data_IF_331170415254
#
_entry.id   IF_331170415254
#
_cell.length_a   1.000
_cell.length_b   1.000
_cell.length_c   1.000
_cell.angle_alpha   90.00
_cell.angle_beta   90.00
_cell.angle_gamma   90.00
#
_symmetry.space_group_name_H-M   'P 1'
#
loop_
_entity.id
_entity.type
_entity.pdbx_description
1 polymer ?
#
# COMPACT_ATOMS: atom_id res chain seq x y z
N UNK A 1 -1.51 -40.51 -8.13
CA UNK A 1 -2.72 -40.03 -8.05
C UNK A 1 -2.50 -38.52 -7.62
N UNK A 2 -2.07 -37.47 -8.92
CA UNK A 2 -1.71 -36.55 -7.95
C UNK A 2 -3.17 -35.63 -8.01
N UNK A 3 -3.42 -34.96 -6.61
CA UNK A 3 -4.66 -34.38 -6.60
C UNK A 3 -3.85 -32.42 -6.98
N UNK A 4 -4.29 -32.19 -8.36
CA UNK A 4 -4.10 -30.71 -8.55
C UNK A 4 -5.29 -29.95 -7.87
N UNK A 5 -4.74 -29.14 -6.13
CA UNK A 5 -5.66 -28.34 -5.67
C UNK A 5 -5.53 -27.12 -6.90
N UNK A 6 -7.03 -27.08 -7.50
CA UNK A 6 -7.08 -25.62 -8.27
C UNK A 6 -7.85 -24.91 -7.38
N UNK A 7 -6.40 -23.59 -7.13
CA UNK A 7 -6.86 -22.26 -5.94
C UNK A 7 -7.83 -22.06 -6.86
N UNK A 8 -9.32 -21.78 -6.46
CA UNK A 8 -9.78 -20.75 -6.71
C UNK A 8 -9.55 -19.48 -6.32
N UNK A 9 -8.65 -18.93 -7.68
CA UNK A 9 -8.68 -17.30 -7.22
C UNK A 9 -9.99 -16.54 -6.93
N UNK A 10 -9.97 -15.92 -6.32
CA UNK A 10 -10.74 -14.78 -5.63
C UNK A 10 -11.12 -13.79 -6.96
N UNK A 11 -12.20 -14.12 -7.52
CA UNK A 11 -12.10 -13.12 -7.77
C UNK A 11 -13.31 -12.09 -7.81
N UNK A 12 -12.94 -10.89 -7.15
CA UNK A 12 -13.86 -9.57 -6.89
C UNK A 12 -14.02 -8.39 -7.81
N UNK A 13 -15.46 -8.66 -8.38
CA UNK A 13 -16.25 -7.39 -8.78
C UNK A 13 -16.69 -6.86 -7.88
N UNK A 14 -16.23 -5.33 -8.08
CA UNK A 14 -17.14 -4.44 -7.37
C UNK A 14 -17.63 -3.67 -8.79
N UNK A 15 -18.57 -2.27 -8.86
CA UNK A 15 -18.88 -1.48 -9.61
C UNK A 15 -17.97 -0.94 -10.45
N UNK A 16 -16.90 -0.63 -9.94
CA UNK A 16 -16.11 0.48 -10.41
C UNK A 16 -14.07 -0.65 -10.69
N UNK A 17 -14.26 -1.28 -9.77
CA UNK A 17 -12.76 -2.46 -9.59
C UNK A 17 -13.17 -3.37 -10.04
N UNK A 18 -12.41 -4.47 -10.54
CA UNK A 18 -12.27 -5.60 -11.20
C UNK A 18 -11.04 -6.12 -10.77
N UNK A 19 -10.73 -7.22 -10.03
CA UNK A 19 -9.62 -7.76 -10.08
C UNK A 19 -9.68 -9.45 -10.37
N UNK A 20 -9.01 -9.30 -11.27
CA UNK A 20 -8.58 -10.27 -12.45
C UNK A 20 -7.08 -11.06 -12.25
N UNK A 21 -7.25 -12.31 -11.33
CA UNK A 21 -5.65 -12.53 -11.33
C UNK A 21 -4.95 -11.74 -10.43
N UNK A 22 -4.16 -11.12 -11.27
CA UNK A 22 -2.73 -10.41 -11.09
C UNK A 22 -3.33 -8.96 -11.37
N UNK A 23 -4.27 -8.49 -12.42
CA UNK A 23 -4.51 -7.26 -12.48
C UNK A 23 -5.61 -6.87 -11.88
N UNK A 24 -5.45 -5.59 -11.38
CA UNK A 24 -5.97 -4.88 -10.99
C UNK A 24 -6.66 -3.68 -11.80
N UNK A 25 -7.95 -3.60 -12.16
CA UNK A 25 -8.58 -2.39 -12.93
C UNK A 25 -9.55 -1.36 -12.68
N UNK A 26 -9.40 -0.58 -12.19
CA UNK A 26 -10.21 1.03 -11.61
C UNK A 26 -10.49 1.48 -12.68
N UNK A 27 -12.19 1.15 -12.94
CA UNK A 27 -12.73 2.13 -14.09
C UNK A 27 -13.01 3.65 -13.37
N UNK A 28 -12.88 3.58 -12.19
CA UNK A 28 -13.30 5.10 -11.59
C UNK A 28 -12.30 5.27 -10.23
N UNK A 29 -11.51 6.00 -9.84
CA UNK A 29 -10.48 6.42 -11.49
C UNK A 29 -10.07 5.83 -11.95
N UNK A 30 -9.74 5.86 -13.55
CA UNK A 30 -8.98 4.92 -13.91
C UNK A 30 -7.51 4.83 -14.37
N UNK A 31 -7.14 3.47 -13.90
CA UNK A 31 -6.44 3.03 -13.68
C UNK A 31 -6.25 1.47 -13.83
N UNK A 32 -4.86 0.72 -14.05
CA UNK A 32 -4.96 -0.50 -13.65
C UNK A 32 -3.39 -0.83 -13.30
N UNK A 33 -3.38 -2.04 -12.41
CA UNK A 33 -1.85 -1.98 -11.07
C UNK A 33 -2.07 -3.11 -11.68
N UNK A 34 -0.45 -4.20 -12.12
CA UNK A 34 -0.60 -5.74 -12.24
C UNK A 34 -0.03 -5.82 -11.32
N UNK A 35 0.28 -6.49 -10.31
CA UNK A 35 0.13 -7.41 -9.02
C UNK A 35 1.57 -8.19 -9.11
N UNK A 36 2.34 -8.20 -8.28
CA UNK A 36 3.52 -9.22 -8.09
C UNK A 36 2.65 -10.91 -8.21
N UNK A 37 3.43 -11.89 -9.10
CA UNK A 37 3.27 -13.05 -8.46
C UNK A 37 2.12 -13.56 -7.19
N UNK A 38 2.80 -13.47 -6.30
CA UNK A 38 2.65 -13.90 -4.75
C UNK A 38 1.85 -13.39 -4.03
N UNK A 39 1.51 -12.10 -4.27
CA UNK A 39 0.15 -10.94 -4.07
C UNK A 39 -1.34 -11.85 -4.04
N UNK A 40 -2.13 -12.46 -2.68
CA UNK A 40 -3.37 -12.70 -2.76
C UNK A 40 -4.32 -11.73 -2.09
N UNK A 41 -5.07 -11.73 -3.14
CA UNK A 41 -6.57 -10.69 -2.42
C UNK A 41 -6.62 -10.93 -0.74
N UNK A 42 -6.82 -10.17 0.40
CA UNK A 42 -7.13 -10.53 1.76
C UNK A 42 -8.31 -10.02 1.52
N UNK A 43 -9.22 -9.20 1.14
CA UNK A 43 -10.09 -8.86 1.91
C UNK A 43 -10.07 -7.18 1.49
N UNK A 44 -11.83 -6.50 1.07
CA UNK A 44 -11.51 -5.20 1.03
C UNK A 44 -12.36 -4.78 2.18
N UNK A 45 -13.10 -3.44 2.50
CA UNK A 45 -13.38 -2.61 3.38
C UNK A 45 -14.16 -1.57 2.37
N UNK A 46 -15.17 -0.91 3.06
CA UNK A 46 -15.98 0.56 2.54
C UNK A 46 -16.21 1.31 4.19
N UNK A 47 -15.07 2.54 4.12
CA UNK A 47 -16.07 3.77 5.02
C UNK A 47 -16.35 4.79 4.43
N UNK A 48 -17.50 5.06 4.74
CA UNK A 48 -18.03 6.41 4.89
C UNK A 48 -17.34 7.52 5.75
N UNK A 49 -17.19 8.38 5.25
CA UNK A 49 -16.83 10.04 6.18
C UNK A 49 -17.43 10.94 5.48
N UNK A 50 -18.73 11.20 6.12
CA UNK A 50 -19.86 12.28 6.22
C UNK A 50 -19.50 13.35 6.47
N UNK A 51 -18.50 13.90 7.00
CA UNK A 51 -18.33 14.86 7.55
C UNK A 51 -16.93 15.11 6.75
N UNK A 52 -16.61 14.80 5.63
CA UNK A 52 -15.85 14.80 4.82
C UNK A 52 -16.54 14.38 3.32
N UNK A 53 -17.44 14.61 3.35
CA UNK A 53 -18.38 14.39 2.00
C UNK A 53 -17.03 13.31 1.22
N UNK A 54 -17.01 11.89 2.13
CA UNK A 54 -16.13 11.14 0.84
C UNK A 54 -16.36 9.72 1.44
N UNK A 55 -16.13 9.08 0.59
CA UNK A 55 -16.63 7.53 0.53
C UNK A 55 -15.46 6.68 0.33
N UNK A 56 -14.95 6.11 1.42
CA UNK A 56 -13.27 5.17 1.09
C UNK A 56 -13.54 4.17 1.18
N UNK A 57 -13.13 2.91 -0.25
CA UNK A 57 -12.79 1.71 -0.54
C UNK A 57 -11.62 1.27 -0.21
N UNK A 58 -11.15 0.12 0.73
CA UNK A 58 -9.26 -0.08 0.89
C UNK A 58 -9.56 -1.61 0.36
N UNK A 59 -8.40 -1.76 -0.55
CA UNK A 59 -8.12 -3.91 -0.56
C UNK A 59 -6.91 -3.69 -0.54
N UNK A 60 -6.79 -4.29 0.40
CA UNK A 60 -5.71 -5.37 0.50
C UNK A 60 -5.33 -6.91 0.26
N UNK A 61 -4.16 -6.90 -0.50
CA UNK A 61 -3.14 -7.88 -0.99
C UNK A 61 -2.43 -7.90 -0.39
N UNK A 62 -2.01 -9.44 0.07
CA UNK A 62 -0.73 -9.98 1.05
C UNK A 62 0.37 -10.89 0.48
N UNK A 63 1.21 -10.99 0.66
CA UNK A 63 2.48 -11.92 0.31
C UNK A 63 2.33 -12.54 1.65
N UNK A 64 2.43 -13.93 1.95
CA UNK A 64 2.48 -14.69 3.27
C UNK A 64 3.73 -16.01 3.26
N UNK A 65 3.91 -15.76 4.09
CA UNK A 65 5.46 -16.97 4.02
C UNK A 65 4.74 -17.51 5.95
N UNK A 66 4.66 -18.66 5.59
CA UNK A 66 4.80 -19.98 7.32
C UNK A 66 3.42 -19.10 8.14
N UNK A 67 2.20 -18.21 7.22
CA UNK A 67 1.06 -17.92 7.92
C UNK A 67 1.55 -16.41 8.60
N UNK A 68 2.46 -15.79 8.27
CA UNK A 68 2.67 -14.62 8.80
C UNK A 68 3.07 -13.50 7.47
N UNK A 69 2.66 -12.24 7.38
CA UNK A 69 2.62 -11.19 6.37
C UNK A 69 4.27 -11.27 6.58
N UNK A 70 4.79 -11.09 4.93
CA UNK A 70 5.66 -11.14 4.62
C UNK A 70 5.81 -9.56 3.85
N UNK A 71 5.13 -9.43 3.00
CA UNK A 71 4.27 -8.18 2.08
C UNK A 71 2.89 -7.71 2.50
N UNK A 72 2.44 -6.31 1.96
CA UNK A 72 1.26 -5.94 2.09
C UNK A 72 1.19 -5.25 0.82
N UNK A 73 0.56 -4.68 0.38
CA UNK A 73 -0.28 -4.01 -0.58
C UNK A 73 -1.64 -3.22 -0.02
N UNK A 74 -1.68 -1.91 0.46
CA UNK A 74 -2.86 -1.53 0.05
C UNK A 74 -3.43 -0.33 -0.87
N UNK A 75 -4.25 -0.44 -1.35
CA UNK A 75 -5.04 0.42 -2.52
C UNK A 75 -6.11 0.96 -1.63
N UNK A 76 -6.39 2.48 -1.84
CA UNK A 76 -7.60 2.90 -1.23
C UNK A 76 -8.03 4.26 -1.82
N UNK A 77 -9.13 3.61 -2.13
CA UNK A 77 -9.82 4.92 -3.38
C UNK A 77 -11.03 5.49 -2.68
N UNK A 78 -10.78 6.91 -2.37
CA UNK A 78 -11.84 7.75 -1.72
C UNK A 78 -12.04 8.63 -2.96
N UNK A 79 -13.55 9.00 -2.74
CA UNK A 79 -14.34 9.09 -3.97
C UNK A 79 -14.97 10.37 -3.03
N UNK A 80 -15.72 11.22 -3.96
CA UNK A 80 -16.10 12.59 -3.25
C UNK A 80 -17.62 11.88 -3.16
N UNK A 81 -18.10 12.62 -2.39
CA UNK A 81 -19.67 11.36 -2.21
C UNK A 81 -20.67 12.79 -2.33
N UNK A 82 -20.74 14.30 -2.26
CA UNK A 82 -21.25 15.67 -3.03
C UNK A 82 -20.59 16.47 -4.13
N UNK A 83 -21.32 16.14 -4.39
CA UNK A 83 -20.66 17.15 -5.66
C UNK A 83 -20.78 18.67 -5.98
N UNK A 84 -21.53 18.78 -4.94
CA UNK A 84 -21.59 20.38 -4.13
C UNK A 84 -20.50 20.68 -3.69
N UNK A 85 -19.69 19.76 -2.83
CA UNK A 85 -18.27 20.19 -1.87
C UNK A 85 -17.40 20.64 -2.66
N UNK A 86 -16.51 21.58 -2.57
CA UNK A 86 -15.05 22.09 -3.34
C UNK A 86 -14.53 20.49 -4.03
N UNK A 87 -13.35 20.98 -4.49
CA UNK A 87 -12.65 19.94 -4.88
C UNK A 87 -11.72 19.56 -3.57
N UNK A 88 -11.57 18.10 -3.63
CA UNK A 88 -10.71 16.85 -2.95
C UNK A 88 -9.51 17.66 -2.56
N UNK A 89 -9.26 17.57 -1.87
CA UNK A 89 -7.67 18.33 -1.08
C UNK A 89 -6.46 17.09 -0.63
N UNK A 90 -5.52 16.94 -0.78
CA UNK A 90 -5.00 16.10 -0.06
C UNK A 90 -3.97 16.48 1.12
N UNK A 91 -3.81 16.03 1.96
CA UNK A 91 -2.81 16.47 3.03
C UNK A 91 -1.46 15.73 2.67
N UNK A 92 -0.59 16.18 2.59
CA UNK A 92 1.63 16.51 2.12
C UNK A 92 1.23 14.89 2.90
N UNK A 93 2.12 13.81 2.28
CA UNK A 93 2.78 12.90 2.98
C UNK A 93 3.76 13.34 3.66
N UNK A 94 3.68 13.12 4.69
CA UNK A 94 4.89 13.33 6.43
C UNK A 94 5.37 12.20 6.94
N UNK A 95 6.25 12.08 7.11
CA UNK A 95 7.05 10.80 7.45
C UNK A 95 6.41 10.81 9.31
N UNK A 96 6.20 9.46 9.86
CA UNK A 96 5.90 9.67 11.75
C UNK A 96 6.51 9.72 12.20
N UNK A 97 8.20 10.37 11.60
CA UNK A 97 9.16 11.00 12.61
C UNK A 97 10.47 11.05 11.57
N UNK A 98 10.53 12.34 11.23
CA UNK A 98 11.97 12.91 10.83
C UNK A 98 13.27 12.70 11.28
N UNK A 99 13.34 11.65 12.40
CA UNK A 99 14.75 11.42 13.09
C UNK A 99 14.48 9.71 12.32
N UNK A 100 13.91 9.24 12.04
CA UNK A 100 14.23 8.09 11.16
C UNK A 100 14.50 8.16 9.61
N UNK A 101 15.19 7.40 9.00
CA UNK A 101 15.45 7.56 7.45
C UNK A 101 13.92 6.92 6.82
N UNK A 102 14.32 8.50 6.00
CA UNK A 102 12.78 8.73 5.12
C UNK A 102 13.25 9.36 3.80
N UNK A 103 12.35 8.88 2.67
CA UNK A 103 12.71 9.53 1.50
C UNK A 103 11.41 9.87 1.08
N UNK A 104 10.84 11.18 0.33
CA UNK A 104 10.11 12.31 0.07
C UNK A 104 10.33 12.77 -1.18
N UNK A 105 9.23 12.99 -2.15
CA UNK A 105 8.87 14.15 -3.27
C UNK A 105 7.79 13.97 -4.02
N UNK A 106 7.75 14.24 -5.12
CA UNK A 106 6.81 14.48 -6.26
C UNK A 106 7.39 13.83 -7.67
N UNK A 107 6.72 13.01 -8.33
CA UNK A 107 7.03 12.25 -9.65
C UNK A 107 5.76 13.01 -10.32
N UNK A 108 6.03 12.93 -11.80
CA UNK A 108 5.17 12.98 -12.77
C UNK A 108 5.02 11.53 -13.92
N UNK A 109 3.30 10.86 -13.58
CA UNK A 109 3.05 10.14 -14.36
C UNK A 109 1.87 10.35 -14.76
N UNK A 110 2.05 10.35 -16.24
CA UNK A 110 0.24 9.57 -16.99
C UNK A 110 -0.17 11.50 -16.76
N UNK A 111 0.94 12.76 -16.73
CA UNK A 111 0.00 13.84 -16.97
C UNK A 111 0.52 14.28 -15.06
N UNK A 112 -0.30 13.48 -13.69
CA UNK A 112 -0.68 13.56 -12.69
C UNK A 112 0.40 13.74 -11.94
N UNK A 113 0.54 14.60 -11.04
CA UNK A 113 1.50 15.19 -9.61
C UNK A 113 1.35 13.73 -8.66
N UNK A 114 2.10 13.51 -8.62
CA UNK A 114 2.31 11.92 -7.71
C UNK A 114 3.53 12.12 -6.68
N UNK A 115 2.58 12.32 -5.29
CA UNK A 115 3.35 12.52 -3.81
C UNK A 115 3.72 10.89 -3.54
N UNK A 116 5.11 11.22 -3.10
CA UNK A 116 5.69 9.58 -2.67
C UNK A 116 6.11 10.10 -1.06
N UNK A 117 6.24 8.49 -0.16
CA UNK A 117 6.71 8.90 0.87
C UNK A 117 7.50 7.26 1.38
N UNK A 118 8.72 6.95 1.38
CA UNK A 118 8.81 5.72 1.85
C UNK A 118 9.71 6.37 3.12
N UNK A 119 9.31 5.62 3.80
CA UNK A 119 9.86 5.30 5.16
C UNK A 119 9.90 3.77 6.26
N UNK A 120 10.65 3.50 7.70
CA UNK A 120 10.27 2.79 8.37
C UNK A 120 9.10 3.04 9.54
N UNK A 121 8.83 1.91 9.49
CA UNK A 121 6.90 2.53 10.34
C UNK A 121 7.23 1.15 11.08
N UNK A 122 6.37 1.27 11.92
CA UNK A 122 5.78 0.14 13.40
C UNK A 122 4.59 -0.95 12.48
N UNK A 123 4.66 -2.01 12.36
CA UNK A 123 3.06 -2.75 11.96
C UNK A 123 2.11 -2.10 13.36
N UNK A 124 0.55 -2.09 12.99
CA UNK A 124 -0.09 -2.01 13.67
C UNK A 124 -0.58 -3.77 13.33
N UNK A 125 -0.73 -4.68 14.21
CA UNK A 125 -1.39 -5.51 14.75
C UNK A 125 -2.50 -5.42 14.77
N UNK A 126 -3.66 -4.43 15.99
CA UNK A 126 -4.42 -4.26 16.26
C UNK A 126 -5.20 -3.36 15.63
N UNK A 127 -4.97 -2.95 14.64
CA UNK A 127 -5.79 -2.23 13.40
C UNK A 127 -6.78 -2.73 12.84
N UNK A 128 -8.07 -1.90 13.43
CA UNK A 128 -9.38 -2.67 12.45
C UNK A 128 -9.71 -3.35 11.13
N UNK A 129 -8.87 -2.65 10.53
CA UNK A 129 -8.80 -2.91 8.93
C UNK A 129 -8.02 -4.33 8.61
N UNK A 130 -6.93 -4.57 9.82
CA UNK A 130 -6.35 -5.68 9.39
C UNK A 130 -7.09 -7.21 10.26
N UNK A 131 -8.15 -6.78 11.00
CA UNK A 131 -8.92 -7.92 11.89
C UNK A 131 -9.17 -9.33 10.85
N UNK A 132 -9.72 -8.74 9.67
CA UNK A 132 -10.52 -9.70 9.07
C UNK A 132 -9.32 -10.72 8.08
N UNK A 133 -7.83 -9.93 8.55
CA UNK A 133 -6.75 -10.91 7.62
C UNK A 133 -6.50 -11.55 9.20
N UNK A 134 -6.68 -10.98 10.59
CA UNK A 134 -6.17 -12.33 11.72
C UNK A 134 -7.28 -13.13 12.11
N UNK A 135 -8.48 -12.87 11.30
CA UNK A 135 -9.30 -13.75 11.75
C UNK A 135 -8.87 -14.62 11.09
N UNK A 136 -8.26 -14.99 9.62
CA UNK A 136 -8.09 -16.02 9.01
C UNK A 136 -7.00 -16.49 9.33
N UNK A 137 -6.52 -16.82 10.58
CA UNK A 137 -5.16 -17.27 11.09
C UNK A 137 -3.71 -17.21 10.70
N UNK A 138 -3.74 -15.70 9.88
CA UNK A 138 -2.68 -15.00 9.18
C UNK A 138 -1.96 -13.63 10.31
N UNK A 139 -0.79 -13.65 10.76
CA UNK A 139 -0.49 -13.47 11.82
C UNK A 139 0.63 -12.25 11.09
N UNK A 140 0.14 -11.07 11.71
CA UNK A 140 0.93 -9.58 11.24
C UNK A 140 2.07 -9.75 11.89
N UNK A 141 3.16 -9.07 11.58
CA UNK A 141 4.66 -9.09 12.38
C UNK A 141 3.87 -7.67 13.38
N UNK A 142 4.60 -8.61 14.23
CA UNK A 142 4.76 -7.54 15.35
C UNK A 142 5.97 -6.14 15.68
N UNK A 143 6.61 -6.65 15.01
CA UNK A 143 8.28 -5.53 14.38
C UNK A 143 8.28 -4.12 13.47
N UNK A 144 8.59 -3.96 13.01
CA UNK A 144 9.15 -3.24 11.92
C UNK A 144 8.55 -3.40 10.35
N UNK A 145 8.08 -2.54 9.78
CA UNK A 145 8.33 -2.51 7.94
C UNK A 145 9.12 -1.65 7.75
N UNK A 146 9.58 -1.76 5.81
CA UNK A 146 9.60 -0.81 5.04
C UNK A 146 8.28 -0.59 4.40
N UNK A 147 8.18 0.28 4.09
CA UNK A 147 6.59 1.26 3.89
C UNK A 147 7.10 2.23 2.75
N UNK A 148 6.54 2.03 1.91
CA UNK A 148 6.35 2.93 0.36
C UNK A 148 4.88 3.70 0.34
N UNK A 149 4.84 4.79 0.02
CA UNK A 149 3.35 5.19 -0.02
C UNK A 149 3.40 6.30 -1.18
N UNK A 150 2.26 6.26 -2.06
CA UNK A 150 2.25 7.25 -3.09
C UNK A 150 0.66 7.59 -3.25
N UNK A 151 0.26 8.60 -3.30
CA UNK A 151 -0.83 9.53 -3.19
C UNK A 151 -1.21 10.18 -4.68
N UNK A 152 -2.09 10.15 -4.94
CA UNK A 152 -2.59 11.24 -6.40
C UNK A 152 -4.38 11.55 -6.36
N UNK A 153 -4.24 12.65 -7.09
CA UNK A 153 -5.45 13.33 -6.66
C UNK A 153 -5.92 12.87 -8.38
N UNK A 154 -7.83 12.79 -8.86
CA UNK A 154 -7.48 12.32 -10.29
C UNK A 154 -8.99 13.26 -10.15
N UNK A 155 -9.04 14.43 -11.14
CA UNK A 155 -10.09 15.45 -11.41
C UNK A 155 -10.68 16.62 -10.02
N UNK A 156 -9.69 16.16 -9.39
CA UNK A 156 -10.08 16.67 -7.70
C UNK A 156 -11.59 15.84 -7.05
N UNK A 157 -12.07 14.73 -7.25
CA UNK A 157 -12.92 14.07 -6.76
C UNK A 157 -12.39 12.83 -6.70
N UNK A 158 -11.46 12.43 -6.96
CA UNK A 158 -10.73 10.62 -6.21
C UNK A 158 -9.52 10.86 -6.04
N UNK A 159 -9.13 10.35 -4.96
CA UNK A 159 -7.74 10.28 -4.45
C UNK A 159 -7.65 8.84 -4.45
N UNK A 160 -6.28 8.32 -4.77
CA UNK A 160 -6.02 7.08 -4.87
C UNK A 160 -4.35 7.03 -3.70
N UNK A 161 -4.52 6.44 -3.27
CA UNK A 161 -3.78 5.72 -2.17
C UNK A 161 -2.99 4.62 -2.83
N UNK A 162 -1.90 4.38 -2.12
CA UNK A 162 -1.18 2.95 -2.27
C UNK A 162 -0.30 2.64 -0.88
N UNK A 163 0.01 1.85 -0.84
CA UNK A 163 0.65 1.50 0.87
C UNK A 163 1.42 0.51 0.49
N UNK A 164 2.78 0.27 0.32
CA UNK A 164 3.46 -1.14 0.10
C UNK A 164 4.06 -0.94 0.99
N UNK A 165 4.02 -2.30 2.36
CA UNK A 165 5.11 -2.52 3.06
C UNK A 165 5.65 -3.91 2.96
N UNK A 166 7.03 -3.29 3.75
CA UNK A 166 7.45 -5.58 3.25
C UNK A 166 8.41 -5.26 4.73
N UNK A 167 7.76 -6.42 5.48
CA UNK A 167 8.82 -7.05 6.82
C UNK A 167 10.38 -6.84 7.00
N UNK A 168 10.87 -5.92 8.03
CA UNK A 168 11.90 -5.83 7.68
C UNK A 168 12.76 -7.09 7.95
N UNK A 169 12.49 -8.04 8.87
CA UNK A 169 13.12 -9.33 9.38
C UNK A 169 13.02 -10.31 8.06
N UNK A 170 12.35 -9.72 6.65
CA UNK A 170 12.55 -10.67 5.62
C UNK A 170 13.88 -10.46 5.01
N UNK A 171 14.55 -9.37 5.27
CA UNK A 171 15.91 -8.98 5.22
C UNK A 171 16.72 -9.60 6.01
N UNK A 172 16.52 -10.32 6.90
CA UNK A 172 17.68 -10.62 8.06
C UNK A 172 18.60 -9.40 9.32
N UNK A 173 17.22 -8.39 8.88
CA UNK A 173 17.67 -6.95 9.59
C UNK A 173 16.96 -7.09 10.95
N UNK A 174 17.57 -7.17 12.54
CA UNK A 174 17.21 -6.78 13.59
C UNK A 174 16.62 -5.42 14.09
N UNK A 175 16.06 -4.89 14.24
CA UNK A 175 15.76 -3.43 14.41
C UNK A 175 15.84 -3.11 16.21
N UNK A 176 16.06 -2.56 16.65
CA UNK A 176 15.87 -2.20 18.25
C UNK A 176 14.56 -1.70 18.17
N UNK A 177 13.91 -2.22 19.62
CA UNK A 177 12.58 -1.77 19.53
C UNK A 177 12.11 -0.28 19.24
N UNK A 178 13.05 0.82 19.48
CA UNK A 178 12.46 2.08 19.38
C UNK A 178 13.04 2.56 17.70
N UNK A 179 13.62 1.38 17.52
CA UNK A 179 13.83 2.24 15.88
C UNK A 179 14.99 3.20 15.42
N UNK A 180 15.32 3.40 16.66
CA UNK A 180 16.64 4.02 17.30
C UNK A 180 18.13 4.24 16.16
N UNK A 181 18.34 2.76 15.66
CA UNK A 181 19.28 2.42 14.84
C UNK A 181 18.75 2.66 13.85
N UNK A 182 17.89 3.37 13.27
CA UNK A 182 17.40 3.74 11.88
C UNK A 182 17.46 5.29 11.90
N UNK A 183 17.89 6.10 12.72
CA UNK A 183 18.01 7.63 12.65
C UNK A 183 18.89 8.08 11.53
N UNK A 184 18.23 9.44 11.16
CA UNK A 184 19.13 9.66 9.67
C UNK A 184 20.85 9.96 10.07
N UNK A 185 21.57 9.33 9.43
CA UNK A 185 23.30 9.58 9.88
C UNK A 185 23.05 8.00 10.73
N UNK A 186 22.64 7.69 11.40
CA UNK A 186 22.78 6.00 12.11
C UNK A 186 22.99 5.27 10.47
N UNK A 187 22.34 5.00 10.10
CA UNK A 187 22.39 3.61 9.25
C UNK A 187 23.45 3.61 8.00
N UNK A 188 23.46 2.53 8.04
CA UNK A 188 25.14 2.24 7.20
C UNK A 188 24.98 1.01 6.89
N UNK A 189 26.10 0.63 5.81
CA UNK A 189 26.31 -0.77 5.34
C UNK A 189 25.30 -1.60 4.91
N UNK A 190 24.61 -2.19 5.66
CA UNK A 190 23.39 -3.33 5.45
C UNK A 190 22.29 -2.96 5.46
N UNK A 191 21.90 -2.04 6.16
CA UNK A 191 20.61 -1.53 6.38
C UNK A 191 19.91 -0.34 5.61
N UNK A 192 21.46 0.70 5.58
CA UNK A 192 21.56 1.29 3.94
C UNK A 192 21.13 0.49 2.64
N UNK A 193 21.53 -0.37 2.24
CA UNK A 193 21.38 -1.58 1.30
C UNK A 193 19.92 -2.21 1.51
N UNK A 194 19.44 -1.93 2.50
CA UNK A 194 17.94 -2.83 2.59
C UNK A 194 17.50 -1.66 2.12
N UNK A 195 16.99 -0.67 2.64
CA UNK A 195 16.67 0.56 2.09
C UNK A 195 16.87 0.77 0.90
N UNK A 196 17.99 1.12 0.05
CA UNK A 196 17.55 1.53 -1.14
C UNK A 196 17.18 0.33 -2.12
N UNK A 197 17.43 -0.83 -2.15
CA UNK A 197 16.94 -2.04 -2.89
C UNK A 197 15.44 -1.70 -2.69
N UNK A 198 14.62 -1.73 -1.60
CA UNK A 198 13.23 -1.67 -1.04
C UNK A 198 12.51 0.09 -2.01
N UNK A 199 13.68 0.71 -1.65
CA UNK A 199 13.17 1.99 -2.66
C UNK A 199 13.29 1.81 -4.15
N UNK A 200 14.06 0.88 -4.89
CA UNK A 200 14.24 0.69 -5.63
C UNK A 200 13.04 -0.23 -6.44
N UNK A 201 12.55 -1.15 -5.58
CA UNK A 201 11.36 -2.07 -5.63
C UNK A 201 10.20 -1.10 -5.56
N UNK A 202 10.14 -0.46 -4.63
CA UNK A 202 8.97 0.48 -4.60
C UNK A 202 8.49 1.35 -5.86
N UNK A 203 9.66 2.24 -6.11
CA UNK A 203 9.52 3.09 -7.69
C UNK A 203 9.17 2.26 -8.65
N UNK A 204 9.50 0.91 -8.76
CA UNK A 204 9.58 0.22 -10.03
C UNK A 204 7.80 -0.11 -9.88
N UNK A 205 7.90 -0.65 -8.94
CA UNK A 205 6.02 -1.12 -8.90
C UNK A 205 5.10 0.14 -9.11
N UNK A 206 5.79 1.77 -8.56
CA UNK A 206 4.88 2.65 -9.06
C UNK A 206 5.28 2.36 -10.66
N UNK A 207 6.33 2.39 -10.75
CA UNK A 207 6.48 2.71 -12.27
C UNK A 207 5.26 1.32 -13.16
N UNK A 208 4.82 0.36 -12.59
CA UNK A 208 4.00 -0.70 -13.62
C UNK A 208 2.70 0.09 -13.41
N UNK A 209 2.14 0.72 -12.70
CA UNK A 209 0.53 1.60 -12.37
C UNK A 209 0.86 2.43 -13.80
N UNK A 210 -0.46 1.91 -14.83
CA UNK A 210 -1.35 2.68 -15.63
C UNK A 210 -2.41 3.70 -15.37
N UNK A 211 -1.88 4.66 -15.34
CA UNK A 211 -2.86 5.88 -15.58
C UNK A 211 -3.55 5.93 -16.56
N UNK A 212 -4.72 6.22 -16.92
CA UNK A 212 -5.58 6.43 -18.15
C UNK A 212 -6.08 7.40 -18.06
N UNK A 213 -5.53 8.88 -18.35
CA UNK A 213 -6.23 10.02 -19.11
C UNK A 213 -6.71 10.20 -19.91
N UNK A 214 -8.40 10.40 -19.34
CA UNK A 214 -9.36 10.44 -20.45
C UNK A 214 -9.32 11.63 -20.87
#
# INVERSE_FOLDING_TARGET
MVLFSLACRPTAKEKDLEIDGKKLISRKPPFALILPEEFQFAHSSTVEYPQESSLTRSYFFIKEKEKQIDEMLIIQIADKTNPQAGAMTLPPLRPETTKRMYSNGKIKKGGLEVDYLIQLMAWNPVAPSLQPIVKKGIVIPPHWALQGQFLFLYQGEHAVFFRYSKDINSFGIKIAEKGDDWEKGMISGNEKRVYEAFQKTFMQMMDSIQVKLQ
#
